data_IF_744970659072
#
_entry.id   IF_744970659072
#
_cell.length_a   1.000
_cell.length_b   1.000
_cell.length_c   1.000
_cell.angle_alpha   90.00
_cell.angle_beta   90.00
_cell.angle_gamma   90.00
#
_symmetry.space_group_name_H-M   'P 1'
#
loop_
_entity.id
_entity.type
_entity.pdbx_description
1 polymer ?
#
# COMPACT_ATOMS: atom_id res chain seq x y z
N UNK A 1 13.33 -4.09 2.07
CA UNK A 1 14.27 -2.34 2.05
C UNK A 1 15.44 -2.32 2.05
N UNK A 2 15.90 -1.94 1.15
CA UNK A 2 17.64 -1.91 1.33
C UNK A 2 18.13 -0.32 2.31
N UNK A 3 18.71 -0.80 3.51
CA UNK A 3 19.03 0.14 3.80
C UNK A 3 20.60 0.37 2.99
N UNK A 4 20.63 2.10 2.81
CA UNK A 4 21.87 2.67 2.55
C UNK A 4 22.83 3.17 3.60
N UNK A 5 22.71 2.84 4.92
CA UNK A 5 23.69 3.18 5.68
C UNK A 5 24.06 4.45 5.78
N UNK A 6 23.35 5.13 5.37
CA UNK A 6 23.85 6.82 5.39
C UNK A 6 23.81 7.15 6.92
N UNK A 7 23.50 6.90 7.91
CA UNK A 7 23.16 7.36 9.50
C UNK A 7 24.21 6.84 10.05
N UNK A 8 24.91 7.17 10.87
CA UNK A 8 25.76 7.64 11.79
C UNK A 8 25.55 5.38 12.97
N UNK A 9 24.24 5.69 13.23
CA UNK A 9 23.26 4.44 13.31
C UNK A 9 22.59 4.08 12.77
N UNK A 10 22.28 2.99 12.50
CA UNK A 10 21.41 2.05 11.93
C UNK A 10 20.68 0.53 12.61
N UNK A 11 19.10 0.64 12.56
CA UNK A 11 18.79 -0.76 12.92
C UNK A 11 17.89 -1.30 11.87
N UNK A 12 17.95 -2.25 11.81
CA UNK A 12 17.29 -2.93 10.28
C UNK A 12 16.56 -3.68 11.30
N UNK A 13 15.76 -4.48 11.14
CA UNK A 13 14.91 -5.48 11.24
C UNK A 13 13.71 -5.70 9.69
N UNK A 14 14.59 -6.78 9.06
CA UNK A 14 13.46 -7.26 7.48
C UNK A 14 12.41 -8.16 8.57
N UNK A 15 12.71 -8.64 9.42
CA UNK A 15 11.83 -9.19 9.24
C UNK A 15 9.98 -8.44 10.17
N UNK A 16 10.48 -7.45 10.53
CA UNK A 16 8.90 -6.50 10.89
C UNK A 16 8.26 -6.32 10.65
N UNK A 17 6.71 -6.02 10.18
CA UNK A 17 5.98 -5.95 9.59
C UNK A 17 6.05 -4.48 8.97
N UNK A 18 6.44 -3.51 9.89
CA UNK A 18 6.40 -2.16 9.53
C UNK A 18 7.23 -1.35 10.23
N UNK A 19 7.80 -0.35 9.71
CA UNK A 19 8.67 1.38 10.64
C UNK A 19 8.07 0.91 11.94
N UNK A 20 6.90 1.55 12.18
CA UNK A 20 5.92 1.33 13.33
C UNK A 20 6.66 0.46 14.75
N UNK A 21 6.20 -1.00 14.21
CA UNK A 21 6.71 -2.10 15.13
C UNK A 21 7.93 -2.01 15.62
N UNK A 22 8.96 -1.14 14.84
CA UNK A 22 10.25 -1.15 15.12
C UNK A 22 10.67 0.00 16.26
N UNK A 23 9.90 1.09 15.71
CA UNK A 23 10.23 2.41 16.67
C UNK A 23 9.29 1.71 18.18
N UNK A 24 8.01 1.14 17.97
CA UNK A 24 7.53 0.73 19.27
C UNK A 24 8.44 -0.04 20.30
N UNK A 25 9.43 -0.56 19.74
CA UNK A 25 10.12 -1.80 20.42
C UNK A 25 11.38 -1.08 20.74
N UNK A 26 11.62 0.27 19.89
CA UNK A 26 12.57 0.94 20.52
C UNK A 26 12.39 1.69 21.79
N UNK A 27 11.00 2.13 21.42
CA UNK A 27 10.60 3.19 22.49
C UNK A 27 10.23 2.66 23.94
N UNK A 28 9.75 1.28 23.93
CA UNK A 28 9.91 0.33 24.97
C UNK A 28 10.76 0.37 25.67
N UNK A 29 12.31 -0.24 24.74
CA UNK A 29 13.71 -0.68 25.13
C UNK A 29 14.61 1.22 26.18
N UNK A 30 13.97 2.24 25.26
CA UNK A 30 14.10 3.49 26.02
C UNK A 30 13.44 3.40 27.25
N UNK A 31 12.46 2.93 27.83
CA UNK A 31 11.94 4.13 28.76
C UNK A 31 11.03 5.25 28.60
N UNK A 32 10.78 5.63 26.78
CA UNK A 32 9.81 6.33 26.69
C UNK A 32 8.37 5.89 26.90
N UNK A 33 7.32 6.70 27.76
CA UNK A 33 5.81 6.92 27.65
C UNK A 33 5.61 7.61 26.33
N UNK A 34 4.42 6.35 25.57
CA UNK A 34 3.42 6.60 24.60
C UNK A 34 2.49 7.49 25.51
N UNK A 35 2.21 8.89 24.15
CA UNK A 35 0.71 9.30 24.40
C UNK A 35 -0.38 8.60 23.65
N UNK A 36 -1.37 9.28 23.04
CA UNK A 36 -2.07 8.97 22.66
C UNK A 36 -2.28 9.13 21.08
N UNK A 37 -1.68 10.37 20.93
CA UNK A 37 -1.02 10.72 19.32
C UNK A 37 0.24 9.70 18.68
N UNK A 38 1.31 9.69 19.70
CA UNK A 38 2.52 8.61 19.09
C UNK A 38 1.38 7.42 19.03
N UNK A 39 0.57 6.24 19.75
CA UNK A 39 0.37 5.58 19.76
C UNK A 39 -0.42 5.02 18.57
N UNK A 40 -1.91 6.19 18.35
CA UNK A 40 -1.97 6.61 17.04
C UNK A 40 -1.41 6.30 15.98
N UNK A 41 -0.05 7.09 15.63
CA UNK A 41 0.62 7.42 14.65
C UNK A 41 1.61 6.06 14.47
N UNK A 42 2.12 5.09 15.28
CA UNK A 42 2.62 3.74 15.05
C UNK A 42 1.90 2.84 14.70
N UNK A 43 0.42 2.75 15.24
CA UNK A 43 -1.03 1.66 14.84
C UNK A 43 -1.22 1.87 13.25
N UNK A 44 -1.40 3.33 12.93
CA UNK A 44 -1.61 3.96 11.60
C UNK A 44 0.14 3.11 10.64
N UNK A 45 0.97 3.57 11.07
CA UNK A 45 2.03 3.22 10.51
C UNK A 45 2.04 1.46 10.32
N UNK A 46 1.85 0.38 11.30
CA UNK A 46 1.39 -0.96 11.57
C UNK A 46 0.13 -1.00 10.37
N UNK A 47 -1.04 -0.36 10.69
CA UNK A 47 -2.11 -0.75 9.70
C UNK A 47 -1.72 -0.33 8.32
N UNK A 48 -0.84 0.49 8.21
CA UNK A 48 -1.06 1.07 6.50
C UNK A 48 0.10 -0.27 6.10
N UNK A 49 0.73 -0.27 6.57
CA UNK A 49 2.28 -1.55 5.98
C UNK A 49 1.45 -2.76 5.68
N UNK A 50 0.71 -3.24 6.64
CA UNK A 50 0.12 -4.37 6.66
C UNK A 50 -1.31 -4.82 6.01
N UNK A 51 -1.70 -3.55 5.61
CA UNK A 51 -3.07 -3.52 4.95
C UNK A 51 -4.00 -3.55 5.53
N UNK A 52 -3.68 -3.35 6.37
CA UNK A 52 -4.65 -3.46 7.84
C UNK A 52 -5.07 -5.50 8.06
N UNK A 53 -3.42 -5.60 8.52
CA UNK A 53 -3.38 -6.95 8.91
C UNK A 53 -3.82 -8.00 7.82
N UNK A 54 -4.15 -7.93 6.98
CA UNK A 54 -4.03 -8.39 5.79
C UNK A 54 -3.55 -9.29 4.99
N UNK A 55 -2.20 -8.39 5.02
CA UNK A 55 -0.81 -8.65 4.56
C UNK A 55 -0.38 -10.00 5.04
N UNK A 56 0.82 -11.24 4.28
CA UNK A 56 1.22 -11.97 4.87
C UNK A 56 3.15 -11.80 5.82
N UNK A 57 3.24 -10.20 5.82
CA UNK A 57 4.30 -10.07 6.64
C UNK A 57 3.71 -9.73 8.26
N UNK A 58 2.40 -10.16 8.21
CA UNK A 58 1.95 -9.70 9.17
C UNK A 58 2.38 -11.38 10.56
N UNK A 59 2.89 -10.97 11.83
CA UNK A 59 3.18 -11.75 12.62
C UNK A 59 2.18 -11.59 14.17
N UNK A 60 2.86 -12.87 15.20
CA UNK A 60 1.89 -12.59 16.38
C UNK A 60 2.21 -11.47 16.86
N UNK A 61 3.72 -10.66 16.98
CA UNK A 61 4.84 -9.65 17.32
C UNK A 61 3.70 -8.60 16.96
N UNK A 62 3.45 -8.71 15.85
CA UNK A 62 2.85 -7.28 14.99
C UNK A 62 1.28 -7.37 15.48
N UNK A 63 0.86 -8.38 16.20
CA UNK A 63 -0.35 -8.05 16.37
C UNK A 63 -0.53 -7.95 18.23
N UNK A 64 0.50 -8.46 19.19
CA UNK A 64 0.83 -7.99 19.75
C UNK A 64 0.83 -6.43 20.48
N UNK A 65 1.99 -6.17 19.36
CA UNK A 65 2.25 -4.49 19.12
C UNK A 65 1.10 -3.69 18.97
N UNK A 66 -0.11 -4.25 17.69
CA UNK A 66 -0.98 -3.69 17.63
C UNK A 66 -1.91 -3.48 19.24
N UNK A 67 -2.16 -4.71 19.98
CA UNK A 67 -2.78 -4.69 20.71
C UNK A 67 -2.35 -3.88 21.91
N UNK A 68 -0.86 -3.97 22.01
CA UNK A 68 -0.48 -2.56 23.17
C UNK A 68 -0.70 -1.49 23.00
N UNK A 69 -0.93 -1.06 21.69
CA UNK A 69 -1.32 0.08 21.23
C UNK A 69 -3.18 0.78 21.43
N UNK A 70 -3.48 -0.72 21.16
CA UNK A 70 -5.12 -0.35 21.29
C UNK A 70 -5.29 -0.21 23.03
N UNK A 71 -4.62 -0.06 23.81
CA UNK A 71 -5.30 0.29 25.51
C UNK A 71 -4.85 1.73 25.36
N UNK A 72 -4.17 2.33 24.47
CA UNK A 72 -4.40 4.31 24.51
C UNK A 72 -6.11 5.16 23.47
N UNK A 73 -6.28 5.97 23.84
CA UNK A 73 -7.11 6.38 23.04
C UNK A 73 -7.40 7.04 22.29
N UNK A 74 -7.63 6.06 21.36
CA UNK A 74 -7.82 6.69 20.15
C UNK A 74 -8.74 6.14 18.91
N UNK A 75 -9.54 6.31 18.05
CA UNK A 75 -10.30 5.60 17.54
C UNK A 75 -9.70 4.99 16.13
N UNK A 76 -9.48 4.09 16.35
CA UNK A 76 -8.82 2.60 15.48
C UNK A 76 -9.45 2.60 14.39
N UNK A 77 -10.59 2.32 13.98
CA UNK A 77 -11.86 2.54 13.19
C UNK A 77 -11.98 3.39 12.26
N UNK A 78 -11.93 4.41 12.73
CA UNK A 78 -11.62 5.81 12.50
C UNK A 78 -9.68 5.51 10.88
N UNK A 79 -9.04 5.35 11.66
CA UNK A 79 -7.83 5.16 11.04
C UNK A 79 -7.80 3.89 10.12
N UNK A 80 -8.49 3.20 10.62
CA UNK A 80 -8.77 1.98 9.23
C UNK A 80 -9.93 2.44 8.31
N UNK A 81 -10.89 3.41 8.41
CA UNK A 81 -11.65 3.66 7.56
C UNK A 81 -11.21 4.80 6.86
N UNK A 82 -9.90 5.62 7.48
CA UNK A 82 -9.59 6.69 6.43
C UNK A 82 -8.33 6.25 5.46
N UNK A 83 -8.00 5.15 5.88
CA UNK A 83 -6.68 4.30 5.27
C UNK A 83 -7.03 3.50 3.98
N UNK A 84 -8.13 2.59 4.09
CA UNK A 84 -8.66 1.90 3.41
C UNK A 84 -10.09 1.75 2.63
N UNK A 85 -10.70 2.77 3.40
CA UNK A 85 -12.37 2.47 3.51
C UNK A 85 -13.01 3.78 2.98
N UNK A 86 -12.00 4.85 2.61
CA UNK A 86 -12.72 6.43 2.68
C UNK A 86 -11.55 6.55 0.78
N UNK A 87 -12.69 7.23 0.08
CA UNK A 87 -12.01 7.59 -1.35
C UNK A 87 -13.26 8.71 -1.92
N UNK A 88 -12.46 9.53 -2.75
CA UNK A 88 -13.59 10.22 -3.20
C UNK A 88 -14.61 10.01 -4.84
N UNK A 89 -15.26 10.51 -4.59
CA UNK A 89 -16.47 10.02 -5.94
C UNK A 89 -15.46 10.33 -7.11
N UNK A 90 -14.66 11.32 -7.37
CA UNK A 90 -13.86 11.36 -8.74
C UNK A 90 -12.85 9.84 -8.52
N UNK A 91 -12.38 9.33 -7.99
CA UNK A 91 -11.39 8.40 -7.76
C UNK A 91 -12.33 7.00 -7.83
N UNK A 92 -13.29 6.82 -7.29
CA UNK A 92 -14.40 5.74 -7.75
C UNK A 92 -15.05 5.58 -8.85
N UNK A 93 -15.53 6.91 -9.36
CA UNK A 93 -15.41 7.06 -11.52
C UNK A 93 -14.47 6.43 -11.99
N UNK A 94 -12.93 6.83 -11.49
CA UNK A 94 -12.03 6.52 -11.98
C UNK A 94 -11.52 5.00 -12.58
N UNK A 95 -11.76 4.54 -11.08
CA UNK A 95 -11.73 3.36 -10.15
C UNK A 95 -13.13 2.51 -11.90
N UNK A 96 -13.68 2.91 -11.64
CA UNK A 96 -15.10 2.03 -12.67
C UNK A 96 -14.81 2.14 -14.16
N UNK A 97 -14.33 3.19 -14.49
CA UNK A 97 -13.81 3.38 -16.15
C UNK A 97 -12.76 2.58 -16.54
N UNK A 98 -11.95 2.27 -15.21
CA UNK A 98 -10.78 1.40 -15.85
C UNK A 98 -10.64 -0.21 -15.77
N UNK A 99 -11.97 -0.28 -14.55
CA UNK A 99 -12.69 -1.49 -14.28
C UNK A 99 -13.05 -2.15 -15.90
N UNK A 100 -13.95 -1.13 -16.95
CA UNK A 100 -14.19 -1.34 -17.75
C UNK A 100 -13.83 -1.89 -18.95
N UNK A 101 -12.35 -1.11 -18.72
CA UNK A 101 -11.66 -1.36 -19.72
C UNK A 101 -10.29 -2.48 -19.63
N UNK A 102 -10.89 -3.12 -18.42
CA UNK A 102 -9.52 -4.39 -18.11
C UNK A 102 -9.51 -5.05 -19.79
N UNK A 103 -8.09 -5.57 -20.08
CA UNK A 103 -7.98 -6.52 -20.99
C UNK A 103 -7.29 -7.86 -20.52
N UNK A 104 -7.85 -8.84 -21.42
CA UNK A 104 -7.68 -10.04 -20.38
C UNK A 104 -6.79 -10.98 -21.37
N UNK A 105 -5.81 -11.52 -20.92
CA UNK A 105 -5.03 -12.71 -21.65
C UNK A 105 -4.69 -13.92 -20.55
N UNK A 106 -4.04 -15.13 -21.40
CA UNK A 106 -3.53 -16.28 -21.01
C UNK A 106 -4.51 -16.55 -19.95
N UNK A 107 -5.89 -16.43 -20.51
CA UNK A 107 -6.84 -17.50 -20.03
C UNK A 107 -6.95 -16.64 -18.84
N UNK A 108 -7.32 -15.59 -18.49
CA UNK A 108 -7.65 -14.56 -17.78
C UNK A 108 -6.63 -14.56 -16.49
N UNK A 109 -5.30 -15.02 -16.71
CA UNK A 109 -4.61 -14.94 -15.59
C UNK A 109 -3.77 -13.53 -15.97
N UNK A 110 -3.64 -13.33 -16.78
CA UNK A 110 -3.03 -11.74 -16.96
C UNK A 110 -4.32 -10.22 -17.32
N UNK A 111 -4.44 -9.76 -16.53
CA UNK A 111 -4.93 -8.30 -16.53
C UNK A 111 -4.34 -7.11 -16.91
N UNK A 112 -5.00 -6.48 -17.70
CA UNK A 112 -3.90 -5.53 -18.31
C UNK A 112 -4.74 -4.02 -18.22
N UNK A 113 -4.30 -2.84 -18.05
CA UNK A 113 -5.25 -1.30 -18.64
C UNK A 113 -4.16 -0.95 -18.99
N UNK A 114 -4.65 -0.20 -20.16
CA UNK A 114 -3.95 1.24 -20.80
C UNK A 114 -4.65 2.28 -20.55
N UNK A 115 -3.87 3.71 -20.15
CA UNK A 115 -4.71 4.60 -19.64
C UNK A 115 -3.06 5.91 -19.98
N UNK A 116 -3.64 6.97 -19.76
CA UNK A 116 -2.92 7.95 -20.01
C UNK A 116 -2.24 9.28 -18.68
N UNK A 117 -1.24 9.65 -18.73
CA UNK A 117 -0.87 10.98 -17.76
C UNK A 117 -2.63 11.63 -17.58
N UNK A 118 -3.16 12.11 -18.31
CA UNK A 118 -4.20 12.81 -18.24
C UNK A 118 -5.30 12.01 -17.79
N UNK A 119 -5.75 11.00 -17.34
CA UNK A 119 -6.79 10.20 -17.07
C UNK A 119 -7.55 10.95 -15.60
N UNK A 120 -6.87 11.12 -14.70
CA UNK A 120 -7.29 12.03 -13.61
C UNK A 120 -7.74 13.93 -13.61
N UNK A 121 -7.32 13.90 -15.57
CA UNK A 121 -7.88 15.36 -15.16
C UNK A 121 -9.15 15.11 -15.32
N UNK A 122 -9.72 14.27 -16.50
CA UNK A 122 -11.26 13.80 -16.61
C UNK A 122 -12.17 14.11 -15.63
N UNK A 123 -11.61 13.79 -14.19
CA UNK A 123 -12.29 13.62 -12.87
C UNK A 123 -11.89 14.32 -12.31
N UNK A 124 -11.20 15.64 -12.57
CA UNK A 124 -10.89 16.96 -11.74
C UNK A 124 -9.67 16.58 -10.88
N UNK A 125 -8.91 15.47 -10.89
CA UNK A 125 -7.82 14.76 -10.37
C UNK A 125 -6.66 15.63 -10.01
N UNK A 126 -5.59 16.30 -9.22
CA UNK A 126 -4.54 16.21 -9.43
C UNK A 126 -3.38 14.77 -9.58
N UNK A 127 -2.42 15.14 -9.92
CA UNK A 127 -1.65 13.69 -10.12
C UNK A 127 -1.21 13.20 -8.71
N UNK A 128 -1.48 13.20 -7.95
CA UNK A 128 -1.37 12.76 -6.29
C UNK A 128 -2.28 12.11 -6.04
N UNK A 129 -3.77 12.47 -5.99
CA UNK A 129 -5.03 11.76 -5.89
C UNK A 129 -5.31 10.41 -6.64
N UNK A 130 -4.43 10.44 -7.45
CA UNK A 130 -4.71 9.02 -8.84
C UNK A 130 -4.31 7.93 -7.71
N UNK A 131 -5.23 7.16 -7.67
CA UNK A 131 -4.83 5.75 -7.05
C UNK A 131 -4.15 4.98 -7.60
N UNK A 132 -3.21 3.97 -7.23
CA UNK A 132 -2.34 3.16 -8.34
C UNK A 132 -3.18 2.25 -8.76
N UNK A 133 -3.14 2.38 -10.14
CA UNK A 133 -4.05 1.61 -11.27
C UNK A 133 -3.43 0.24 -11.07
N UNK A 134 -2.81 -0.06 -11.56
CA UNK A 134 -2.51 -1.42 -11.67
C UNK A 134 -2.89 -2.58 -10.08
N UNK A 135 -3.43 -1.99 -9.38
CA UNK A 135 -3.75 -2.61 -8.10
C UNK A 135 -5.46 -3.21 -8.53
N UNK A 136 -5.84 -2.46 -9.53
CA UNK A 136 -7.20 -2.88 -10.07
C UNK A 136 -7.70 -4.09 -10.77
N UNK A 137 -7.22 -4.38 -11.48
CA UNK A 137 -6.80 -5.49 -12.14
C UNK A 137 -6.39 -6.26 -11.26
N UNK A 138 -5.38 -6.53 -10.46
CA UNK A 138 -4.86 -7.15 -9.55
C UNK A 138 -5.92 -7.80 -8.80
N UNK A 139 -6.82 -7.00 -8.04
CA UNK A 139 -7.48 -7.39 -7.13
C UNK A 139 -8.73 -8.30 -7.84
N UNK A 140 -9.19 -8.59 -8.80
CA UNK A 140 -9.89 -9.60 -9.71
C UNK A 140 -9.43 -10.97 -9.74
N UNK A 141 -10.27 -12.09 -9.32
CA UNK A 141 -10.35 -12.96 -8.83
C UNK A 141 -9.70 -13.74 -10.47
N UNK A 142 -8.78 -14.71 -10.22
CA UNK A 142 -7.78 -15.41 -11.06
C UNK A 142 -6.78 -14.64 -11.74
N UNK A 143 -6.25 -13.47 -11.50
CA UNK A 143 -5.33 -12.72 -11.86
C UNK A 143 -4.06 -12.93 -11.16
N UNK A 144 -3.11 -13.55 -12.10
CA UNK A 144 -1.85 -14.04 -11.69
C UNK A 144 -0.76 -12.89 -11.97
N UNK A 145 -0.76 -11.91 -12.41
CA UNK A 145 -0.08 -11.16 -13.17
C UNK A 145 -1.31 -9.62 -13.67
N UNK A 146 -1.09 -8.68 -12.81
CA UNK A 146 -1.56 -7.65 -13.16
C UNK A 146 -0.63 -6.11 -14.13
N UNK A 147 -1.14 -5.60 -15.34
CA UNK A 147 -0.27 -4.43 -15.94
C UNK A 147 -1.19 -3.21 -16.18
N UNK A 148 -0.55 -2.22 -15.55
CA UNK A 148 -0.67 -1.03 -16.42
C UNK A 148 -0.05 -0.48 -17.08
N UNK A 149 -0.31 0.10 -18.21
CA UNK A 149 0.19 0.72 -19.65
C UNK A 149 0.29 2.11 -19.58
N UNK A 150 0.73 3.04 -18.73
CA UNK A 150 0.70 4.27 -19.27
C UNK A 150 1.05 4.81 -19.85
N UNK A 151 0.60 5.89 -20.72
CA UNK A 151 1.29 6.31 -21.86
C UNK A 151 1.65 8.20 -21.58
N UNK A 152 2.93 8.34 -21.95
CA UNK A 152 3.55 9.27 -21.90
C UNK A 152 3.77 10.10 -22.44
N UNK A 153 4.19 11.54 -22.28
CA UNK A 153 4.71 12.59 -23.60
C UNK A 153 5.49 12.13 -23.99
N UNK A 154 6.89 11.24 -23.13
CA UNK A 154 7.70 10.40 -23.93
C UNK A 154 8.11 8.87 -24.24
N UNK A 155 6.77 8.19 -24.49
CA UNK A 155 7.03 7.21 -24.81
C UNK A 155 5.84 6.55 -23.23
N UNK A 156 6.29 4.82 -22.41
CA UNK A 156 4.97 4.51 -21.83
C UNK A 156 5.57 3.89 -20.33
N UNK A 157 5.00 4.22 -19.29
CA UNK A 157 5.33 3.40 -18.13
C UNK A 157 4.83 2.39 -17.87
N UNK A 158 5.13 1.55 -17.42
CA UNK A 158 4.81 0.29 -17.54
C UNK A 158 4.85 0.09 -15.63
N UNK A 159 4.13 -0.72 -15.05
CA UNK A 159 3.59 -0.94 -14.02
C UNK A 159 2.98 -2.39 -13.47
N UNK A 160 3.84 -3.03 -13.21
CA UNK A 160 3.70 -4.89 -13.30
C UNK A 160 3.36 -4.99 -11.73
N UNK A 161 2.20 -6.12 -11.29
CA UNK A 161 2.30 -6.62 -10.18
C UNK A 161 1.84 -8.37 -9.94
N UNK A 162 2.35 -8.99 -9.30
CA UNK A 162 1.95 -9.94 -9.33
C UNK A 162 1.51 -10.66 -7.86
N UNK A 163 0.42 -11.72 -7.94
CA UNK A 163 -0.10 -12.35 -7.06
C UNK A 163 0.35 -13.76 -6.61
N UNK A 164 1.46 -13.89 -5.90
CA UNK A 164 2.13 -14.12 -5.41
C UNK A 164 2.78 -15.61 -6.11
N UNK A 165 2.60 -16.19 -7.15
CA UNK A 165 2.92 -17.24 -8.16
C UNK A 165 4.30 -16.85 -8.95
N UNK A 166 4.72 -15.10 -8.94
CA UNK A 166 5.67 -14.58 -9.73
C UNK A 166 6.71 -13.36 -9.09
N UNK A 167 7.84 -13.26 -8.95
CA UNK A 167 8.74 -12.90 -8.39
C UNK A 167 8.11 -10.97 -8.52
N UNK A 168 7.92 -10.55 -8.06
CA UNK A 168 7.80 -8.77 -8.03
C UNK A 168 8.93 -7.84 -8.21
N UNK A 169 8.98 -7.90 -9.70
CA UNK A 169 10.65 -7.29 -10.24
C UNK A 169 9.48 -5.82 -10.49
N UNK A 170 9.81 -5.10 -9.56
CA UNK A 170 9.87 -3.40 -10.16
C UNK A 170 10.89 -3.04 -11.05
N UNK A 171 9.98 -3.70 -12.53
CA UNK A 171 10.69 -3.06 -13.42
C UNK A 171 10.41 -1.31 -14.17
N UNK A 172 11.03 -0.66 -13.77
CA UNK A 172 10.99 0.52 -14.63
C UNK A 172 11.62 0.73 -15.66
N UNK A 173 10.92 0.64 -16.98
CA UNK A 173 11.68 1.25 -18.27
C UNK A 173 11.56 2.50 -19.16
#
# INVERSE_FOLDING_TARGET
MTNTNFADANYVDGKAAAAGEILYALFEKMGIELDNDIAKDLYTAICSDTGCFKYSNVTSKTMRTAANLLEYDFDHAEVARLLFDSESLAAAKLKAEITENIKEYADGKIKAVITDEKIGAKYGMGKEDIPNLVDIPRRIEGTEIAVCIKRTNNGFRLNLRSNGKAEDRKSVV
#
